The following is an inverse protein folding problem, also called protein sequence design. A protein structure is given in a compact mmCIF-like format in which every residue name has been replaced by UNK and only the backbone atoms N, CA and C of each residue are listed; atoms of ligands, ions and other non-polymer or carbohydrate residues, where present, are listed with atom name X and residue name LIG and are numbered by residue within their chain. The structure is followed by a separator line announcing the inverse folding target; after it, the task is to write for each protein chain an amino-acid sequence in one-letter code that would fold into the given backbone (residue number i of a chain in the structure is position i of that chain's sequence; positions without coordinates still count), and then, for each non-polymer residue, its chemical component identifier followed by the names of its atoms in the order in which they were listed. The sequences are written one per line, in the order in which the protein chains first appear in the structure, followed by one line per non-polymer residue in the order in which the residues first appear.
data_IF_135986022485
#
_entry.id   IF_135986022485
#
_cell.length_a   1.000
_cell.length_b   1.000
_cell.length_c   1.000
_cell.angle_alpha   90.00
_cell.angle_beta   90.00
_cell.angle_gamma   90.00
#
_symmetry.space_group_name_H-M   'P 1'
#
loop_
_entity.id
_entity.type
_entity.pdbx_description
1 polymer ?
#
# COMPACT_ATOMS: atom_id res chain seq x y z
N UNK A 1 1.67 -9.40 -2.34
CA UNK A 1 0.91 -8.21 -2.41
C UNK A 1 0.37 -8.40 -1.45
N UNK A 2 -0.41 -7.40 -0.69
CA UNK A 2 -1.50 -7.78 0.39
C UNK A 2 -2.53 -6.13 0.09
N UNK A 3 -4.03 -7.14 -0.63
CA UNK A 3 -4.68 -6.19 -0.76
C UNK A 3 -5.61 -5.88 0.08
N UNK A 4 -6.16 -4.45 0.53
CA UNK A 4 -6.96 -4.41 1.57
C UNK A 4 -8.22 -4.44 1.25
N UNK A 5 -9.44 -4.72 2.01
CA UNK A 5 -10.83 -4.56 0.97
C UNK A 5 -11.46 -3.50 0.82
N UNK A 6 -12.75 -3.76 0.34
CA UNK A 6 -13.26 -2.48 0.09
C UNK A 6 -14.00 -2.53 1.26
N UNK A 7 -14.11 -0.73 1.42
CA UNK A 7 -14.75 -0.27 2.54
C UNK A 7 -16.33 -0.03 2.11
N UNK A 8 -17.00 -0.41 2.83
CA UNK A 8 -18.46 0.01 2.60
C UNK A 8 -18.60 1.77 3.00
N UNK A 9 -19.46 1.96 2.19
CA UNK A 9 -19.98 3.76 2.13
C UNK A 9 -20.20 4.96 3.55
N UNK A 10 -20.76 4.03 4.51
CA UNK A 10 -21.55 4.06 5.72
C UNK A 10 -20.79 3.96 6.68
N UNK A 11 -19.07 3.00 6.37
CA UNK A 11 -18.38 2.19 7.93
C UNK A 11 -17.51 3.49 7.77
N UNK A 12 -17.09 3.10 9.06
CA UNK A 12 -15.56 3.84 10.10
C UNK A 12 -14.17 3.38 9.17
N UNK A 13 -13.94 4.54 8.00
CA UNK A 13 -12.66 4.24 7.61
C UNK A 13 -11.78 3.99 8.44
N UNK A 14 -11.52 4.45 9.35
CA UNK A 14 -10.17 4.92 10.51
C UNK A 14 -9.93 3.43 10.84
N UNK A 15 -12.02 2.72 11.40
CA UNK A 15 -11.12 0.90 12.19
C UNK A 15 -10.84 0.66 10.93
N UNK A 16 -11.19 0.66 9.73
CA UNK A 16 -10.69 -0.32 9.11
C UNK A 16 -9.55 -0.38 8.34
N UNK A 17 -8.66 1.43 8.31
CA UNK A 17 -6.92 1.52 8.70
C UNK A 17 -6.48 0.64 9.62
N UNK A 18 -7.41 0.87 10.57
CA UNK A 18 -6.41 0.42 11.91
C UNK A 18 -6.34 -1.48 11.86
N UNK A 19 -7.58 -1.68 11.32
CA UNK A 19 -7.41 -3.54 11.37
C UNK A 19 -6.71 -4.17 10.36
N UNK A 20 -6.26 -3.27 9.11
CA UNK A 20 -5.25 -3.21 8.07
C UNK A 20 -4.25 -3.09 8.21
N UNK A 21 -3.49 -2.07 9.59
CA UNK A 21 -2.35 -1.96 10.10
C UNK A 21 -2.10 -3.36 10.95
N UNK A 22 -2.74 -3.58 11.77
CA UNK A 22 -2.81 -4.54 13.03
C UNK A 22 -2.55 -6.00 11.97
N UNK A 23 -3.18 -5.75 10.84
CA UNK A 23 -3.29 -7.26 9.56
C UNK A 23 -1.64 -7.40 8.99
N UNK A 24 -1.39 -6.46 8.44
CA UNK A 24 -0.33 -5.91 8.31
C UNK A 24 0.90 -6.67 9.00
N UNK A 25 0.92 -5.55 10.78
CA UNK A 25 1.79 -6.27 11.18
C UNK A 25 1.69 -7.82 11.82
N UNK A 26 0.85 -8.34 11.68
CA UNK A 26 0.73 -9.43 11.83
C UNK A 26 1.31 -10.20 11.09
N UNK A 27 1.13 -10.04 9.65
CA UNK A 27 1.45 -10.68 8.82
C UNK A 27 3.41 -10.50 8.57
N UNK A 28 3.48 -9.17 8.53
CA UNK A 28 4.93 -8.97 8.56
C UNK A 28 5.66 -9.74 10.24
N UNK A 29 4.92 -9.90 10.89
CA UNK A 29 6.17 -10.77 12.24
C UNK A 29 5.72 -11.84 11.60
N UNK A 30 4.85 -12.86 11.12
CA UNK A 30 4.73 -14.08 10.80
C UNK A 30 6.26 -14.52 9.33
N UNK A 31 6.24 -13.78 8.80
CA UNK A 31 6.84 -13.76 7.07
C UNK A 31 8.29 -13.14 7.80
N UNK A 32 8.52 -12.49 8.32
CA UNK A 32 10.22 -12.21 8.77
C UNK A 32 11.03 -13.51 9.18
N UNK A 33 9.96 -14.00 9.91
CA UNK A 33 10.39 -15.59 10.29
C UNK A 33 11.23 -16.41 8.95
N UNK A 34 10.82 -16.26 7.84
CA UNK A 34 11.02 -16.69 6.56
C UNK A 34 12.07 -15.97 5.76
N UNK A 35 12.19 -14.51 6.33
CA UNK A 35 12.82 -13.68 5.69
C UNK A 35 11.97 -13.04 3.86
N UNK A 36 10.90 -13.31 4.19
CA UNK A 36 9.78 -12.70 3.23
C UNK A 36 9.25 -11.24 3.62
N UNK A 37 9.70 -10.39 2.52
CA UNK A 37 8.83 -8.96 2.59
C UNK A 37 7.45 -9.00 2.31
N UNK A 38 6.75 -8.21 3.29
CA UNK A 38 5.42 -7.69 2.67
C UNK A 38 4.89 -6.63 2.05
N UNK A 39 4.72 -6.61 0.75
CA UNK A 39 4.22 -5.44 0.43
C UNK A 39 2.88 -4.95 0.22
N UNK A 40 2.75 -3.43 -0.08
CA UNK A 40 0.86 -3.12 0.05
C UNK A 40 0.97 -2.22 -1.09
N UNK A 41 0.04 -2.69 -1.82
CA UNK A 41 -0.51 -1.65 -2.74
C UNK A 41 -1.90 -1.01 -3.27
N UNK A 42 -1.47 0.23 -3.55
CA UNK A 42 -2.54 1.56 -3.95
C UNK A 42 -3.24 1.28 -5.20
N UNK A 43 -4.74 1.24 -5.31
CA UNK A 43 -5.46 0.72 -6.86
C UNK A 43 -6.32 2.07 -6.75
N UNK A 44 -6.50 2.35 -8.22
CA UNK A 44 -7.49 3.10 -8.84
C UNK A 44 -8.35 3.25 -8.39
N UNK A 45 -9.47 4.24 -8.30
CA UNK A 45 -10.94 4.20 -7.76
C UNK A 45 -11.87 3.08 -9.14
N UNK A 46 -10.77 3.74 -10.50
CA UNK A 46 -11.43 3.41 -11.53
C UNK A 46 -11.51 2.05 -11.62
N UNK A 47 -10.63 1.16 -11.13
CA UNK A 47 -10.76 -0.17 -11.21
C UNK A 47 -11.16 -1.08 -9.94
N UNK A 48 -10.87 -0.20 -9.22
CA UNK A 48 -11.23 -0.43 -7.67
C UNK A 48 -11.50 0.41 -6.87
N UNK A 49 -13.49 0.64 -7.19
CA UNK A 49 -13.67 1.86 -6.19
C UNK A 49 -13.88 1.20 -4.71
N UNK A 50 -13.67 2.12 -4.41
CA UNK A 50 -13.98 2.58 -2.49
C UNK A 50 -13.33 1.70 -1.77
N UNK A 51 -12.15 1.51 -2.47
CA UNK A 51 -10.56 0.66 -1.82
C UNK A 51 -10.42 1.19 -0.79
N UNK A 52 -9.69 0.96 0.35
CA UNK A 52 -9.28 1.49 1.78
C UNK A 52 -8.17 2.76 1.24
N UNK A 53 -6.93 2.83 0.44
CA UNK A 53 -6.45 4.00 0.15
C UNK A 53 -6.06 3.62 -1.56
N UNK A 54 -5.85 4.92 -2.30
CA UNK A 54 -5.25 4.51 -3.75
C UNK A 54 -4.53 5.63 -4.19
N UNK A 55 -3.95 6.19 -3.31
CA UNK A 55 -2.75 7.21 -3.81
C UNK A 55 -1.33 6.55 -3.03
N UNK A 56 0.10 6.77 -3.72
CA UNK A 56 0.85 6.19 -3.39
C UNK A 56 1.71 6.33 -1.95
N UNK A 57 1.20 7.91 -1.76
CA UNK A 57 1.37 8.97 -0.35
C UNK A 57 0.95 7.93 0.63
N UNK A 58 -0.43 7.69 0.62
CA UNK A 58 -1.40 7.05 1.67
C UNK A 58 -0.64 5.66 1.90
N UNK A 59 -0.08 4.50 0.93
CA UNK A 59 0.72 3.40 1.37
C UNK A 59 2.26 3.73 2.12
N UNK A 60 2.73 5.02 1.83
CA UNK A 60 4.33 5.49 2.31
C UNK A 60 4.12 5.99 3.89
N UNK A 61 2.79 6.57 4.08
CA UNK A 61 2.74 7.04 5.28
C UNK A 61 2.02 5.65 6.39
N UNK A 62 1.11 4.75 5.73
CA UNK A 62 1.24 3.29 6.26
C UNK A 62 2.21 2.35 6.42
N UNK A 63 2.99 2.86 5.83
CA UNK A 63 4.59 1.84 5.32
C UNK A 63 4.93 2.43 7.19
N UNK A 64 5.01 3.58 6.78
CA UNK A 64 5.72 4.62 8.37
C UNK A 64 4.39 3.56 9.28
N UNK A 65 3.19 3.89 9.55
CA UNK A 65 2.71 3.51 10.92
C UNK A 65 2.74 2.36 11.41
N UNK A 66 2.73 1.21 10.16
CA UNK A 66 2.69 -0.22 10.56
C UNK A 66 4.48 -0.87 10.87
N UNK A 67 5.30 -0.09 10.77
CA UNK A 67 6.47 0.26 11.43
C UNK A 67 7.53 -1.39 10.98
N UNK A 68 7.15 -1.82 10.23
CA UNK A 68 7.96 -3.15 10.31
C UNK A 68 8.97 -3.15 8.89
N UNK A 69 10.63 -3.45 9.28
CA UNK A 69 11.12 -3.59 8.00
C UNK A 69 10.94 -4.73 7.06
N UNK A 70 10.33 -5.36 7.28
CA UNK A 70 9.81 -6.28 6.16
C UNK A 70 8.69 -5.82 5.75
N UNK A 71 8.32 -4.49 5.84
CA UNK A 71 7.03 -4.12 5.03
C UNK A 71 7.53 -3.19 4.05
N UNK A 72 6.58 -3.24 2.90
CA UNK A 72 7.49 -2.17 1.40
C UNK A 72 5.84 -1.51 1.07
N UNK A 73 5.89 -0.84 0.27
CA UNK A 73 5.12 -0.58 -0.36
C UNK A 73 5.18 -0.74 -2.40
N UNK A 74 4.67 -1.35 -2.53
CA UNK A 74 4.62 -1.61 -4.33
C UNK A 74 3.75 -0.19 -4.79
N UNK A 75 5.07 0.09 -5.86
CA UNK A 75 5.08 1.37 -6.69
C UNK A 75 3.98 0.67 -8.42
N UNK A 76 3.24 0.69 -8.44
CA UNK A 76 2.51 0.00 -9.94
C UNK A 76 2.23 1.40 -10.81
N UNK A 77 2.86 1.66 -11.74
CA UNK A 77 2.86 3.00 -12.18
C UNK A 77 1.57 3.20 -12.89
N UNK A 78 0.94 1.89 -13.50
CA UNK A 78 -0.74 2.52 -14.35
C UNK A 78 -1.69 2.50 -12.53
N UNK A 79 -1.28 2.63 -11.73
CA UNK A 79 -2.30 3.23 -10.72
C UNK A 79 -1.71 4.63 -9.89
N UNK A 80 -0.44 4.48 -9.83
CA UNK A 80 -0.11 5.80 -9.34
C UNK A 80 -0.09 7.07 -10.35
N UNK A 81 -0.17 6.77 -12.01
CA UNK A 81 -0.06 7.56 -12.66
C UNK A 81 -1.62 8.05 -13.24
N UNK A 82 -2.60 7.47 -12.61
CA UNK A 82 -3.98 8.00 -12.72
C UNK A 82 -4.22 8.84 -11.91
N UNK A 83 -3.91 7.88 -10.63
CA UNK A 83 -4.29 8.86 -8.86
C UNK A 83 -2.88 10.65 -8.60
N UNK A 84 -2.23 10.08 -8.63
CA UNK A 84 -0.99 10.68 -8.22
C UNK A 84 -0.12 11.62 -9.25
N UNK A 85 -0.31 10.65 -10.68
CA UNK A 85 0.94 11.39 -11.35
C UNK A 85 2.29 11.52 -10.72
N UNK A 86 3.34 12.63 -11.39
CA UNK A 86 4.56 13.03 -10.37
C UNK A 86 5.40 11.73 -10.24
N UNK A 87 5.52 10.58 -11.63
CA UNK A 87 6.08 9.70 -11.15
C UNK A 87 8.00 9.55 -11.24
N UNK A 88 8.55 10.91 -11.63
CA UNK A 88 10.01 10.83 -11.55
C UNK A 88 9.92 11.37 -10.19
N UNK A 89 8.70 11.86 -9.15
CA UNK A 89 9.19 12.62 -7.30
C UNK A 89 9.20 11.18 -6.99
N UNK A 90 7.65 10.34 -7.30
CA UNK A 90 7.60 9.30 -6.71
C UNK A 90 8.73 8.21 -6.68
N UNK A 91 9.51 8.15 -7.74
CA UNK A 91 10.64 6.91 -7.97
C UNK A 91 11.56 7.36 -7.09
N UNK A 92 11.99 8.77 -7.07
CA UNK A 92 12.71 9.36 -6.52
C UNK A 92 13.20 9.63 -5.18
N UNK A 93 11.80 9.86 -4.42
CA UNK A 93 11.33 10.17 -2.80
C UNK A 93 11.61 8.89 -1.99
N UNK A 94 11.16 7.22 -2.85
CA UNK A 94 10.76 6.27 -2.21
C UNK A 94 11.81 5.44 -2.25
N UNK A 95 13.28 5.57 -2.49
CA UNK A 95 14.21 4.54 -3.04
C UNK A 95 14.56 4.06 -1.46
N UNK A 96 14.31 2.50 -1.72
CA UNK A 96 14.77 1.90 -0.25
C UNK A 96 13.54 1.40 0.65
N UNK A 97 12.03 2.12 0.14
CA UNK A 97 11.00 1.09 0.57
C UNK A 97 10.14 0.69 -0.18
N UNK A 98 10.49 0.75 -1.84
CA UNK A 98 9.28 0.09 -2.79
C UNK A 98 9.98 -0.81 -3.80
N UNK A 99 8.82 -1.42 -4.32
CA UNK A 99 9.43 -2.15 -5.05
C UNK A 99 8.57 -1.40 -6.33
N UNK A 100 8.91 -1.85 -7.41
CA UNK A 100 8.43 -1.18 -8.58
C UNK A 100 8.07 -2.06 -9.82
N UNK A 101 6.44 -2.00 -10.30
CA UNK A 101 5.55 -3.15 -11.08
C UNK A 101 5.41 -1.87 -12.62
N UNK A 102 5.41 -2.38 -13.38
CA UNK A 102 4.82 -2.04 -14.73
C UNK A 102 4.12 -3.03 -15.69
N UNK A 103 3.11 -2.31 -15.96
CA UNK A 103 2.06 -3.11 -17.02
C UNK A 103 2.45 -2.67 -18.39
N UNK A 104 2.32 -4.11 -19.24
CA UNK A 104 2.30 -4.00 -20.92
C UNK A 104 1.34 -2.92 -21.36
#
# INVERSE_FOLDING_TARGET
SVVPAEVPVDADRKNYQQTFIDNVRYAADRFAEHNINVMIEALNPKIKPNYLFSSQYQTLELVNLINRPNVFTQLDLFHVQIVDGNLSHLITASQGVMAIQIHP
#
